data_IF_083365806127
#
_entry.id   IF_083365806127
#
_cell.length_a   1.000
_cell.length_b   1.000
_cell.length_c   1.000
_cell.angle_alpha   90.00
_cell.angle_beta   90.00
_cell.angle_gamma   90.00
#
_symmetry.space_group_name_H-M   'P 1'
#
loop_
_entity.id
_entity.type
_entity.pdbx_description
1 polymer ?
#
# COMPACT_ATOMS: atom_id res chain seq x y z
N UNK A 1 -26.29 -4.25 -50.78
CA UNK A 1 -26.02 -2.90 -49.85
C UNK A 1 -25.43 -4.11 -48.75
N UNK A 2 -24.80 -4.37 -48.16
CA UNK A 2 -24.85 -4.94 -46.68
C UNK A 2 -24.13 -3.85 -45.93
N UNK A 3 -24.52 -2.92 -44.75
CA UNK A 3 -24.07 -2.27 -44.14
C UNK A 3 -23.25 -2.99 -43.25
N UNK A 4 -22.10 -3.11 -42.83
CA UNK A 4 -21.15 -3.37 -42.17
C UNK A 4 -21.34 -2.15 -40.68
N UNK A 5 -21.45 -2.63 -39.91
CA UNK A 5 -21.78 -1.85 -38.27
C UNK A 5 -20.23 -2.03 -37.80
N UNK A 6 -19.80 -0.83 -37.47
CA UNK A 6 -18.31 -0.64 -36.80
C UNK A 6 -18.60 -0.67 -35.52
N UNK A 7 -19.03 -0.89 -35.35
CA UNK A 7 -19.74 -1.25 -33.68
C UNK A 7 -18.55 -2.11 -32.71
N UNK A 8 -18.33 -3.38 -33.98
CA UNK A 8 -17.76 -4.66 -32.85
C UNK A 8 -16.13 -4.81 -33.32
N UNK A 9 -15.47 -3.71 -33.20
CA UNK A 9 -13.90 -3.19 -33.22
C UNK A 9 -14.07 -3.56 -32.02
N UNK A 10 -13.57 -4.60 -30.99
CA UNK A 10 -13.36 -5.27 -30.00
C UNK A 10 -11.96 -4.84 -29.94
N UNK A 11 -11.68 -3.99 -28.51
CA UNK A 11 -10.31 -3.62 -28.07
C UNK A 11 -9.55 -4.72 -27.61
N UNK A 12 -8.80 -5.25 -28.69
CA UNK A 12 -7.56 -5.90 -27.92
C UNK A 12 -6.95 -5.17 -27.59
N UNK A 13 -6.88 -5.38 -26.32
CA UNK A 13 -5.52 -4.63 -25.29
C UNK A 13 -4.62 -5.42 -25.56
N UNK A 14 -3.00 -4.68 -26.32
CA UNK A 14 -2.29 -5.23 -26.65
C UNK A 14 -1.78 -6.08 -25.35
N UNK A 15 -1.15 -7.44 -25.18
CA UNK A 15 -0.83 -8.61 -25.33
C UNK A 15 0.41 -8.11 -24.70
N UNK A 16 0.50 -7.14 -23.63
CA UNK A 16 2.19 -6.57 -23.40
C UNK A 16 2.91 -8.22 -22.87
N UNK A 17 3.73 -8.71 -23.58
CA UNK A 17 4.86 -9.90 -23.27
C UNK A 17 4.89 -9.53 -21.85
N UNK A 18 3.74 -10.55 -21.00
CA UNK A 18 3.88 -10.75 -19.63
C UNK A 18 5.33 -11.52 -19.39
N UNK A 19 5.92 -10.82 -18.54
CA UNK A 19 7.21 -11.07 -17.70
C UNK A 19 7.24 -11.45 -16.58
N UNK A 20 6.39 -12.56 -15.82
CA UNK A 20 5.79 -12.90 -14.72
C UNK A 20 7.49 -12.59 -13.97
N UNK A 21 8.52 -13.47 -14.16
CA UNK A 21 9.42 -13.74 -13.43
C UNK A 21 10.10 -12.36 -13.20
N UNK A 22 9.95 -11.40 -14.28
CA UNK A 22 10.31 -9.90 -13.60
C UNK A 22 9.49 -9.20 -12.85
N UNK A 23 8.41 -9.18 -13.08
CA UNK A 23 7.29 -9.01 -12.20
C UNK A 23 7.24 -9.52 -10.51
N UNK A 24 7.72 -10.20 -10.72
CA UNK A 24 7.75 -11.24 -9.22
C UNK A 24 9.18 -10.76 -8.47
N UNK A 25 10.16 -10.40 -9.38
CA UNK A 25 11.36 -10.32 -9.00
C UNK A 25 11.27 -8.64 -8.86
N UNK A 26 10.85 -7.76 -9.25
CA UNK A 26 10.49 -6.67 -8.90
C UNK A 26 10.11 -6.40 -7.71
N UNK A 27 8.55 -7.17 -7.63
CA UNK A 27 7.91 -6.84 -5.78
C UNK A 27 8.67 -7.48 -5.20
N UNK A 28 9.55 -8.57 -5.24
CA UNK A 28 10.87 -8.82 -4.00
C UNK A 28 10.99 -8.19 -3.49
N UNK A 29 11.82 -6.96 -4.38
CA UNK A 29 12.42 -5.83 -4.15
C UNK A 29 12.13 -4.95 -3.50
N UNK A 30 10.89 -4.56 -4.09
CA UNK A 30 10.15 -3.45 -3.10
C UNK A 30 9.44 -3.66 -1.54
N UNK A 31 9.25 -5.22 -1.52
CA UNK A 31 9.02 -6.39 0.05
C UNK A 31 10.09 -6.41 0.62
N UNK A 32 11.16 -5.95 -0.01
CA UNK A 32 12.03 -5.80 1.04
C UNK A 32 12.86 -4.84 1.50
N UNK A 33 13.09 -3.66 0.31
CA UNK A 33 12.97 -2.69 0.52
C UNK A 33 12.27 -1.67 1.55
N UNK A 34 11.01 -2.04 1.49
CA UNK A 34 9.97 -1.04 2.57
C UNK A 34 10.34 -1.68 4.37
N UNK A 35 10.57 -3.17 4.47
CA UNK A 35 10.87 -3.05 6.05
C UNK A 35 11.92 -2.06 6.29
N UNK A 36 13.52 -1.77 5.83
CA UNK A 36 14.35 -1.44 5.60
C UNK A 36 14.00 -0.16 5.84
N UNK A 37 13.27 0.38 4.96
CA UNK A 37 12.19 1.90 4.96
C UNK A 37 11.94 2.53 6.40
N UNK A 38 10.71 1.31 6.81
CA UNK A 38 10.06 1.23 8.38
C UNK A 38 10.94 1.29 9.46
N UNK A 39 12.31 0.66 9.25
CA UNK A 39 12.95 0.54 10.48
C UNK A 39 13.71 1.94 10.75
N UNK A 40 14.15 2.55 9.28
CA UNK A 40 14.64 3.68 9.96
C UNK A 40 13.59 4.99 10.23
N UNK A 41 12.33 4.36 9.79
CA UNK A 41 11.34 5.37 10.37
C UNK A 41 11.38 5.37 11.95
N UNK A 42 11.02 4.26 12.54
CA UNK A 42 10.68 3.69 13.55
C UNK A 42 12.18 3.91 14.58
N UNK A 43 13.67 4.01 14.02
CA UNK A 43 14.30 4.61 14.35
C UNK A 43 14.84 6.27 14.66
N UNK A 44 14.15 6.97 13.69
CA UNK A 44 13.84 8.07 13.94
C UNK A 44 12.61 8.43 15.15
N UNK A 45 11.85 7.92 15.22
CA UNK A 45 10.53 8.33 15.68
C UNK A 45 10.94 8.82 16.97
N UNK A 46 12.17 8.57 18.11
CA UNK A 46 12.27 9.15 19.09
C UNK A 46 12.85 10.75 19.19
N UNK A 47 13.17 10.93 17.63
CA UNK A 47 13.92 12.82 17.78
C UNK A 47 13.33 13.82 16.76
N UNK A 48 12.90 13.05 15.94
CA UNK A 48 11.65 13.49 15.08
C UNK A 48 10.49 13.42 14.86
N UNK A 49 9.79 14.40 14.87
CA UNK A 49 7.88 14.55 14.37
C UNK A 49 7.43 13.52 13.21
N UNK A 50 6.65 12.77 13.03
CA UNK A 50 6.04 11.97 11.61
C UNK A 50 5.63 12.61 10.84
N UNK A 51 5.31 14.37 10.40
CA UNK A 51 5.08 14.94 9.90
C UNK A 51 6.58 15.47 9.13
N UNK A 52 7.60 15.56 9.72
CA UNK A 52 8.62 16.24 9.50
C UNK A 52 9.92 14.94 8.49
N UNK A 53 9.49 13.54 8.98
CA UNK A 53 10.03 12.60 8.21
C UNK A 53 9.02 12.26 6.77
N UNK A 54 7.61 12.62 7.10
CA UNK A 54 7.05 12.16 5.48
C UNK A 54 7.51 13.56 4.64
N UNK A 55 7.60 14.63 5.24
CA UNK A 55 7.75 15.66 4.48
C UNK A 55 9.19 15.50 3.56
N UNK A 56 10.09 15.14 4.77
CA UNK A 56 11.57 14.99 4.07
C UNK A 56 11.53 13.62 3.27
N UNK A 57 10.92 12.58 3.47
CA UNK A 57 11.11 11.75 2.45
C UNK A 57 10.56 12.02 1.01
N UNK A 58 9.43 12.42 1.19
CA UNK A 58 8.50 13.20 -0.11
C UNK A 58 9.38 13.43 -0.91
N UNK A 59 10.30 14.89 -0.03
CA UNK A 59 11.08 15.50 -0.74
C UNK A 59 12.51 14.83 -1.46
N UNK A 60 13.01 14.36 -0.54
CA UNK A 60 14.18 13.19 -1.24
C UNK A 60 13.38 11.94 -2.44
N UNK A 61 12.46 11.86 -2.56
CA UNK A 61 11.97 10.83 -3.58
C UNK A 61 11.68 11.45 -4.73
N UNK A 62 11.04 12.29 -4.41
CA UNK A 62 11.03 13.23 -5.74
C UNK A 62 12.47 13.24 -6.87
N UNK A 63 13.29 13.51 -6.48
CA UNK A 63 14.03 13.50 -7.77
C UNK A 63 14.22 11.67 -8.38
N UNK A 64 13.99 11.07 -7.41
CA UNK A 64 14.07 9.82 -7.76
C UNK A 64 13.06 9.43 -9.04
N UNK A 65 11.76 9.89 -7.96
CA UNK A 65 10.16 9.33 -9.43
C UNK A 65 10.00 9.93 -10.51
N UNK A 66 11.04 11.46 -10.07
CA UNK A 66 11.09 12.50 -11.15
C UNK A 66 12.12 11.67 -12.49
N UNK A 67 13.20 11.43 -12.19
CA UNK A 67 14.68 10.83 -12.50
C UNK A 67 13.62 9.85 -13.83
N UNK A 68 12.81 8.74 -13.03
CA UNK A 68 12.47 7.31 -13.53
C UNK A 68 11.36 7.66 -14.37
N UNK A 69 10.19 8.80 -13.80
CA UNK A 69 9.21 9.02 -14.89
C UNK A 69 10.05 9.88 -16.28
N UNK A 70 11.31 10.66 -16.13
CA UNK A 70 11.94 10.98 -17.22
C UNK A 70 12.32 10.15 -18.43
N UNK A 71 13.17 9.07 -17.55
CA UNK A 71 13.55 7.95 -18.59
C UNK A 71 12.00 6.98 -19.03
N UNK A 72 11.32 7.00 -18.78
CA UNK A 72 9.75 6.54 -19.07
C UNK A 72 9.03 7.24 -20.42
N UNK A 73 9.64 8.69 -20.22
CA UNK A 73 8.95 9.84 -21.35
C UNK A 73 7.65 10.12 -20.74
N UNK A 74 7.31 9.40 -19.64
CA UNK A 74 5.81 10.37 -18.92
C UNK A 74 5.71 11.45 -18.11
N UNK A 75 6.76 12.10 -18.13
CA UNK A 75 7.09 13.37 -16.77
C UNK A 75 6.05 14.15 -17.59
N UNK A 76 6.03 14.45 -19.31
CA UNK A 76 5.64 15.94 -19.99
C UNK A 76 4.50 15.16 -20.49
N UNK A 77 4.11 14.31 -19.86
CA UNK A 77 2.77 13.64 -20.71
C UNK A 77 1.45 13.44 -19.10
N UNK A 78 1.83 14.18 -18.01
CA UNK A 78 0.31 14.36 -17.03
C UNK A 78 -0.70 14.16 -17.38
N UNK A 79 -1.34 13.11 -17.01
CA UNK A 79 -2.80 12.71 -16.95
C UNK A 79 -3.63 12.85 -15.48
N UNK A 80 -4.14 13.78 -15.15
CA UNK A 80 -4.36 14.01 -13.89
C UNK A 80 -6.24 13.30 -13.44
N UNK A 81 -6.87 13.57 -14.83
CA UNK A 81 -7.95 12.69 -14.40
C UNK A 81 -9.04 13.18 -14.05
N UNK A 82 -9.83 12.71 -13.05
CA UNK A 82 -10.80 13.99 -12.11
C UNK A 82 -9.80 13.85 -11.19
N UNK A 83 -9.95 15.46 -10.66
CA UNK A 83 -8.93 16.32 -9.55
C UNK A 83 -9.50 15.84 -8.48
N UNK A 84 -10.68 16.12 -7.95
CA UNK A 84 -11.34 15.64 -6.50
C UNK A 84 -10.96 14.45 -5.87
N UNK A 85 -10.83 13.43 -7.23
CA UNK A 85 -10.81 11.87 -6.90
C UNK A 85 -9.58 11.59 -6.57
N UNK A 86 -8.42 12.57 -7.29
CA UNK A 86 -7.16 12.55 -7.50
C UNK A 86 -6.37 12.98 -6.04
N UNK A 87 -7.55 14.24 -5.09
CA UNK A 87 -6.79 14.91 -4.17
C UNK A 87 -7.30 14.02 -3.04
N UNK A 88 -8.88 13.34 -3.36
CA UNK A 88 -9.14 12.15 -1.83
C UNK A 88 -8.40 11.31 -2.16
N UNK A 89 -8.09 10.20 -3.12
CA UNK A 89 -6.84 9.24 -2.99
C UNK A 89 -5.61 9.55 -2.89
N UNK A 90 -5.20 10.74 -2.84
CA UNK A 90 -3.73 11.47 -2.11
C UNK A 90 -3.99 11.55 -0.58
N UNK A 91 -4.81 12.12 -0.59
CA UNK A 91 -5.25 12.66 0.92
C UNK A 91 -5.46 11.09 1.98
N UNK A 92 -5.93 10.76 1.34
CA UNK A 92 -6.13 8.94 1.61
C UNK A 92 -5.28 8.30 2.03
N UNK A 93 -3.87 8.33 0.97
CA UNK A 93 -2.76 7.62 1.17
C UNK A 93 -1.66 8.15 2.36
N UNK A 94 -1.91 9.71 2.02
CA UNK A 94 -1.39 10.29 2.95
C UNK A 94 -1.51 9.96 4.60
N UNK A 95 -2.81 10.27 4.57
CA UNK A 95 -3.70 10.02 6.52
C UNK A 95 -2.96 8.35 6.47
N UNK A 96 -3.46 7.24 5.32
CA UNK A 96 -3.02 6.11 5.89
C UNK A 96 -1.04 5.65 6.25
N UNK A 97 -0.59 6.88 5.38
CA UNK A 97 0.93 6.65 5.59
C UNK A 97 1.22 7.23 7.33
N UNK A 98 0.87 8.67 7.91
CA UNK A 98 1.07 9.21 9.02
C UNK A 98 0.60 8.40 9.69
N UNK A 99 -0.99 7.44 9.90
CA UNK A 99 -1.07 7.19 11.03
C UNK A 99 -0.58 6.03 11.07
N UNK A 100 -0.19 4.76 9.74
CA UNK A 100 0.70 3.64 10.38
C UNK A 100 2.11 4.11 11.00
N UNK A 101 2.75 5.15 10.60
CA UNK A 101 4.44 5.51 11.53
C UNK A 101 3.66 5.47 12.82
N UNK A 102 2.53 6.68 13.03
CA UNK A 102 2.49 6.71 14.62
C UNK A 102 1.99 5.21 14.86
N UNK A 103 1.52 4.49 14.57
CA UNK A 103 1.84 3.28 15.27
C UNK A 103 2.95 2.23 14.99
N UNK A 104 3.37 2.31 14.13
CA UNK A 104 5.09 2.19 14.49
C UNK A 104 5.94 2.62 15.03
N UNK A 105 5.67 3.56 16.06
CA UNK A 105 6.56 3.84 16.64
C UNK A 105 5.87 4.13 18.33
N UNK A 106 4.95 2.92 18.31
CA UNK A 106 4.38 2.52 19.77
C UNK A 106 4.30 0.97 19.91
N UNK A 107 4.24 0.42 18.50
CA UNK A 107 4.08 -1.18 18.80
C UNK A 107 4.81 -1.90 17.72
N UNK A 108 5.54 -3.40 17.54
CA UNK A 108 6.37 -3.97 17.21
C UNK A 108 6.44 -3.33 15.21
N UNK A 109 7.16 -3.61 14.90
CA UNK A 109 6.90 -3.64 13.18
C UNK A 109 6.28 -4.84 12.49
N UNK A 110 6.67 -5.99 13.14
CA UNK A 110 5.78 -7.14 12.58
C UNK A 110 4.45 -7.07 13.19
N UNK A 111 3.96 -6.43 14.02
CA UNK A 111 2.62 -5.92 14.45
C UNK A 111 1.92 -5.21 13.96
N UNK A 112 2.59 -3.72 13.83
CA UNK A 112 1.85 -2.81 12.73
C UNK A 112 1.57 -3.67 11.38
N UNK A 113 2.75 -4.64 10.52
CA UNK A 113 2.42 -4.80 9.70
C UNK A 113 1.13 -5.98 9.43
N UNK A 114 1.69 -6.90 10.14
CA UNK A 114 0.36 -7.90 10.84
C UNK A 114 -1.25 -7.34 10.62
N UNK A 115 -1.61 -5.90 11.22
CA UNK A 115 -2.86 -5.82 11.21
C UNK A 115 -2.89 -4.35 9.64
N UNK A 116 -2.29 -4.33 9.53
CA UNK A 116 -1.97 -3.37 7.98
C UNK A 116 -2.37 -4.18 6.78
N UNK A 117 -1.93 -5.72 6.73
CA UNK A 117 -2.15 -6.50 5.88
C UNK A 117 -3.89 -6.96 5.95
N UNK A 118 -4.27 -6.40 6.78
CA UNK A 118 -5.72 -6.60 6.55
C UNK A 118 -6.66 -5.79 5.54
N UNK A 119 -5.48 -4.80 4.51
CA UNK A 119 -6.12 -3.85 3.54
C UNK A 119 -6.49 -4.46 2.66
N UNK A 120 -6.04 -5.88 1.86
CA UNK A 120 -7.12 -6.45 0.97
C UNK A 120 -8.38 -6.95 1.11
N UNK A 121 -8.95 -7.18 2.73
CA UNK A 121 -10.14 -7.15 3.50
C UNK A 121 -11.20 -5.95 2.86
N UNK A 122 -10.42 -4.74 3.31
CA UNK A 122 -11.03 -3.51 3.26
C UNK A 122 -11.09 -3.03 1.84
N UNK A 123 -10.71 -3.52 0.91
CA UNK A 123 -10.53 -3.40 -0.19
C UNK A 123 -11.71 -4.18 -1.11
N UNK A 124 -12.07 -5.15 -0.39
CA UNK A 124 -12.99 -6.00 -0.59
C UNK A 124 -14.37 -5.38 -0.66
N UNK A 125 -14.50 -5.47 0.82
CA UNK A 125 -15.45 -4.58 1.27
C UNK A 125 -15.95 -3.27 0.30
N UNK A 126 -14.92 -2.10 0.39
CA UNK A 126 -15.33 -0.89 -0.62
C UNK A 126 -15.59 -1.22 -1.74
N UNK A 127 -14.95 -2.52 -2.58
CA UNK A 127 -15.19 -2.61 -4.01
C UNK A 127 -16.26 -3.39 -3.93
N UNK A 128 -17.05 -3.92 -3.03
CA UNK A 128 -18.57 -4.10 -3.00
C UNK A 128 -19.26 -2.83 -2.59
N UNK A 129 -18.89 -2.02 -2.05
CA UNK A 129 -19.66 -0.70 -1.78
C UNK A 129 -19.91 0.71 -2.79
N UNK A 130 -18.81 0.86 -3.23
CA UNK A 130 -18.53 1.97 -3.98
C UNK A 130 -18.17 1.32 -5.45
N UNK A 131 -18.18 0.36 -5.78
CA UNK A 131 -17.84 -0.11 -7.56
C UNK A 131 -18.97 -0.78 -7.39
N UNK A 132 -19.92 -1.32 -7.00
CA UNK A 132 -21.13 -2.62 -7.34
C UNK A 132 -20.27 -3.64 -7.46
N UNK A 133 -19.09 -4.10 -7.09
CA UNK A 133 -19.07 -4.93 -7.75
C UNK A 133 -19.55 -6.81 -6.20
N UNK A 134 -20.34 -7.54 -7.45
CA UNK A 134 -20.76 -8.34 -6.44
C UNK A 134 -19.65 -9.70 -6.04
N UNK A 135 -19.41 -10.13 -4.47
CA UNK A 135 -18.79 -11.07 -4.28
C UNK A 135 -19.80 -11.71 -3.62
N UNK A 136 -18.93 -13.05 -4.00
CA UNK A 136 -19.82 -14.55 -2.95
C UNK A 136 -19.86 -14.88 -2.24
N UNK A 137 -20.32 -15.77 -1.40
CA UNK A 137 -19.85 -16.18 -0.49
C UNK A 137 -18.66 -16.11 0.37
N UNK A 138 -18.15 -17.29 -0.65
CA UNK A 138 -16.37 -17.37 0.12
C UNK A 138 -15.92 -15.78 0.25
N UNK A 139 -15.86 -14.87 -0.73
CA UNK A 139 -15.44 -13.79 0.33
C UNK A 139 -15.84 -13.38 1.41
N UNK A 140 -17.14 -13.27 1.19
CA UNK A 140 -17.50 -12.89 2.84
C UNK A 140 -16.86 -13.76 3.81
N UNK A 141 -16.77 -15.09 3.21
CA UNK A 141 -15.92 -15.63 5.14
C UNK A 141 -14.27 -15.34 4.69
N UNK A 142 -13.70 -15.32 3.81
CA UNK A 142 -12.40 -14.76 3.87
C UNK A 142 -12.56 -13.31 4.53
N UNK A 143 -13.40 -12.60 4.23
CA UNK A 143 -13.26 -11.40 5.19
C UNK A 143 -13.96 -11.43 6.55
N UNK A 144 -14.52 -12.07 6.87
CA UNK A 144 -14.76 -12.14 8.60
C UNK A 144 -13.75 -13.14 9.41
N UNK A 145 -12.90 -14.14 8.51
CA UNK A 145 -11.42 -14.59 8.49
C UNK A 145 -10.69 -13.71 8.92
N UNK A 146 -10.17 -12.86 8.00
CA UNK A 146 -9.67 -12.03 8.17
C UNK A 146 -9.54 -10.88 9.18
N UNK A 147 -10.85 -10.54 9.77
CA UNK A 147 -11.58 -9.54 10.26
C UNK A 147 -10.70 -10.46 12.04
N UNK A 148 -11.73 -11.11 12.11
CA UNK A 148 -10.97 -12.34 13.41
C UNK A 148 -10.13 -12.26 13.71
N UNK A 149 -8.53 -12.37 12.49
CA UNK A 149 -7.71 -12.26 12.41
C UNK A 149 -6.74 -11.42 13.01
N UNK A 150 -7.21 -10.04 12.59
CA UNK A 150 -6.76 -8.57 13.13
C UNK A 150 -7.53 -8.44 15.03
N UNK A 151 -8.67 -9.11 15.33
CA UNK A 151 -9.08 -8.82 16.35
C UNK A 151 -8.63 -9.58 17.18
N UNK A 152 -7.82 -11.19 16.74
CA UNK A 152 -6.90 -11.71 17.60
C UNK A 152 -5.16 -10.74 17.61
N UNK A 153 -4.99 -10.10 17.09
CA UNK A 153 -3.83 -9.40 16.80
C UNK A 153 -4.04 -7.89 17.90
N UNK A 154 -5.13 -7.43 17.82
CA UNK A 154 -5.56 -6.20 18.47
C UNK A 154 -5.75 -6.57 19.99
N UNK A 155 -6.25 -7.73 20.09
CA UNK A 155 -7.00 -8.26 21.50
C UNK A 155 -7.41 -6.97 22.17
N UNK A 156 -9.15 -6.58 21.78
CA UNK A 156 -9.68 -5.94 22.70
C UNK A 156 -9.99 -6.27 24.03
N UNK A 157 -10.04 -5.79 25.11
CA UNK A 157 -10.31 -6.19 26.24
C UNK A 157 -9.53 -6.91 26.98
N UNK A 158 -8.08 -7.73 26.41
CA UNK A 158 -7.67 -8.56 26.89
C UNK A 158 -6.90 -7.49 28.15
N UNK A 159 -6.86 -6.59 28.77
CA UNK A 159 -6.04 -5.55 29.68
C UNK A 159 -4.97 -4.77 28.98
N UNK A 160 -4.64 -5.22 27.92
CA UNK A 160 -3.01 -4.96 27.16
C UNK A 160 -3.38 -3.88 26.32
N UNK A 161 -4.67 -3.65 25.89
CA UNK A 161 -4.70 -2.96 24.63
C UNK A 161 -3.98 -1.96 24.22
N UNK A 162 -3.55 -1.66 23.24
CA UNK A 162 -2.80 -0.67 22.50
C UNK A 162 -3.54 0.11 21.36
N UNK A 163 -3.40 1.69 22.23
CA UNK A 163 -4.67 2.26 21.50
C UNK A 163 -3.57 2.50 20.00
N UNK A 164 -2.49 2.52 19.56
CA UNK A 164 -1.43 2.32 18.54
C UNK A 164 -1.99 1.26 17.28
N UNK A 165 -2.69 -0.04 17.97
CA UNK A 165 -3.25 -1.02 16.87
C UNK A 165 -4.15 -0.19 16.53
N UNK A 166 -5.36 0.37 17.03
CA UNK A 166 -6.66 1.17 15.71
C UNK A 166 -5.35 1.84 15.22
N UNK A 167 -4.84 2.72 15.38
CA UNK A 167 -3.83 3.28 14.02
C UNK A 167 -3.54 2.56 12.89
N UNK A 168 -2.90 1.62 13.59
CA UNK A 168 -2.57 0.44 11.89
C UNK A 168 -4.00 0.42 10.99
N UNK A 169 -4.97 -0.11 12.03
CA UNK A 169 -6.02 -0.51 11.27
C UNK A 169 -6.76 0.88 10.63
N UNK A 170 -6.76 1.79 10.50
CA UNK A 170 -7.04 3.22 10.49
C UNK A 170 -6.54 2.99 8.73
N UNK A 171 -5.08 2.92 9.48
CA UNK A 171 -3.94 3.20 8.06
C UNK A 171 -4.35 2.10 7.14
N UNK A 172 -5.08 0.54 7.33
CA UNK A 172 -5.39 -0.30 6.34
C UNK A 172 -6.48 0.78 5.59
N UNK A 173 -7.63 0.97 6.56
CA UNK A 173 -8.89 1.62 6.21
C UNK A 173 -8.60 2.70 5.07
N UNK A 174 -7.93 3.53 5.10
CA UNK A 174 -7.08 4.59 4.20
C UNK A 174 -6.33 4.08 3.30
N UNK A 175 -5.97 3.13 3.32
CA UNK A 175 -4.66 3.05 2.07
C UNK A 175 -6.02 2.21 1.04
N UNK A 176 -7.13 1.17 1.87
CA UNK A 176 -7.89 0.97 0.94
C UNK A 176 -8.54 1.85 0.33
N UNK A 177 -9.15 3.04 1.04
CA UNK A 177 -9.62 4.24 0.04
C UNK A 177 -9.05 4.48 -0.72
N UNK A 178 -7.85 4.77 -0.76
CA UNK A 178 -6.50 5.56 -1.62
C UNK A 178 -6.51 4.55 -3.09
N UNK A 179 -7.01 2.86 -2.82
CA UNK A 179 -6.68 2.42 -3.59
C UNK A 179 -7.93 1.69 -4.41
N UNK A 180 -9.04 2.12 -4.14
CA UNK A 180 -10.52 2.13 -4.69
C UNK A 180 -10.83 3.86 -5.68
N UNK A 181 -10.32 4.43 -5.26
CA UNK A 181 -10.20 5.95 -5.83
C UNK A 181 -9.06 5.38 -7.19
N UNK A 182 -7.98 5.00 -6.67
CA UNK A 182 -7.65 4.34 -7.96
C UNK A 182 -7.94 3.85 -8.74
N UNK A 183 -8.57 2.45 -8.56
CA UNK A 183 -9.69 1.52 -9.27
C UNK A 183 -10.50 2.59 -10.19
N UNK A 184 -10.92 3.56 -9.66
CA UNK A 184 -12.60 4.56 -10.29
C UNK A 184 -11.32 5.56 -11.18
N UNK A 185 -10.39 5.99 -11.17
CA UNK A 185 -9.40 7.02 -11.69
C UNK A 185 -9.30 5.71 -13.25
N UNK A 186 -8.75 4.36 -13.19
CA UNK A 186 -8.70 3.47 -14.24
C UNK A 186 -7.55 4.04 -15.36
N UNK A 187 -7.58 4.16 -16.38
CA UNK A 187 -7.03 4.27 -17.30
C UNK A 187 -7.11 6.29 -17.93
N UNK A 188 -7.33 6.54 -16.83
CA UNK A 188 -7.54 8.23 -17.09
C UNK A 188 -6.46 9.02 -16.59
N UNK A 189 -5.86 8.59 -16.09
CA UNK A 189 -4.35 9.23 -15.52
C UNK A 189 -3.66 7.72 -15.69
N UNK A 190 -2.02 8.32 -15.58
CA UNK A 190 -1.13 7.43 -15.71
C UNK A 190 -0.32 7.12 -14.39
N UNK A 191 0.44 6.06 -13.98
CA UNK A 191 0.84 6.44 -12.80
C UNK A 191 1.70 6.89 -12.37
N UNK A 192 2.71 7.51 -13.13
CA UNK A 192 3.56 8.79 -13.19
C UNK A 192 2.99 10.06 -12.65
N UNK A 193 1.91 10.45 -13.44
CA UNK A 193 1.02 11.70 -12.99
C UNK A 193 0.34 10.94 -11.06
N UNK A 194 0.21 10.09 -10.81
CA UNK A 194 -0.68 9.70 -9.98
C UNK A 194 0.28 9.76 -9.25
N UNK A 195 1.78 9.48 -8.44
CA UNK A 195 2.82 9.25 -7.75
C UNK A 195 3.17 10.32 -7.73
N UNK A 196 3.68 11.12 -8.71
CA UNK A 196 4.14 13.00 -8.30
C UNK A 196 2.91 13.50 -7.56
N UNK A 197 1.86 13.69 -8.18
CA UNK A 197 0.76 14.13 -7.70
C UNK A 197 0.58 13.89 -5.58
N UNK A 198 0.93 12.36 -5.63
CA UNK A 198 1.10 11.75 -3.95
C UNK A 198 1.79 12.77 -3.55
N UNK A 199 3.08 12.49 -3.95
CA UNK A 199 4.27 13.35 -3.24
C UNK A 199 4.28 15.05 -2.92
N UNK A 200 3.47 15.14 -3.91
CA UNK A 200 3.51 16.66 -3.84
C UNK A 200 2.75 16.97 -2.66
N UNK A 201 1.18 15.84 -2.01
CA UNK A 201 0.38 16.34 -1.13
C UNK A 201 1.22 15.55 0.27
N UNK A 202 2.33 14.53 -0.03
CA UNK A 202 3.12 14.57 1.40
C UNK A 202 3.63 15.47 2.02
N UNK A 203 4.52 16.31 0.51
CA UNK A 203 5.28 17.63 0.97
C UNK A 203 4.42 18.24 1.71
N UNK A 204 3.64 18.95 0.74
CA UNK A 204 2.54 20.05 1.42
C UNK A 204 2.07 19.61 2.94
N UNK A 205 1.34 18.17 2.95
CA UNK A 205 0.54 17.87 3.69
C UNK A 205 1.85 18.11 5.35
N UNK A 206 3.04 17.31 4.97
CA UNK A 206 3.99 17.40 6.01
C UNK A 206 4.46 18.47 6.69
N UNK A 207 4.45 19.76 5.55
CA UNK A 207 4.79 21.29 5.85
C UNK A 207 3.10 21.58 6.66
N UNK A 208 2.40 21.40 6.05
CA UNK A 208 0.94 22.12 6.79
C UNK A 208 1.13 21.64 8.27
N UNK A 209 0.87 20.34 8.35
CA UNK A 209 1.41 19.31 9.91
C UNK A 209 2.19 20.27 10.73
N UNK A 210 3.46 20.04 9.86
CA UNK A 210 4.42 20.68 10.60
C UNK A 210 4.63 22.21 11.52
N UNK A 211 3.65 23.36 10.72
CA UNK A 211 3.19 24.62 11.31
C UNK A 211 2.07 24.55 12.46
N UNK A 212 1.10 23.55 12.20
CA UNK A 212 0.01 23.29 13.32
C UNK A 212 0.35 22.64 14.48
N UNK A 213 0.94 21.34 14.43
CA UNK A 213 0.56 20.31 15.56
C UNK A 213 1.56 21.26 16.82
N UNK A 214 2.78 21.83 16.27
CA UNK A 214 3.68 22.14 17.20
C UNK A 214 2.92 23.39 18.11
N UNK A 215 2.17 23.70 17.68
CA UNK A 215 1.07 25.03 18.29
C UNK A 215 0.17 24.39 19.24
N UNK A 216 -0.09 23.18 18.97
CA UNK A 216 -1.17 22.55 19.87
C UNK A 216 -0.13 21.41 20.58
N UNK A 217 0.77 21.87 20.76
CA UNK A 217 1.74 21.16 21.78
C UNK A 217 0.45 20.16 23.35
N UNK A 218 0.80 19.36 23.25
CA UNK A 218 0.43 18.39 24.12
C UNK A 218 1.55 17.43 24.72
N UNK A 219 1.84 17.41 26.05
CA UNK A 219 2.98 16.45 26.69
C UNK A 219 2.05 15.16 26.58
N UNK A 220 1.48 14.34 25.44
CA UNK A 220 1.35 13.27 25.83
C UNK A 220 2.26 12.37 26.11
N UNK A 221 2.14 11.51 27.14
CA UNK A 221 3.16 10.34 27.34
C UNK A 221 2.85 9.49 26.29
N UNK A 222 2.00 8.90 25.74
CA UNK A 222 1.89 8.25 24.63
C UNK A 222 2.79 8.07 22.81
N UNK A 223 3.38 7.18 22.72
CA UNK A 223 4.44 7.61 21.68
C UNK A 223 4.21 8.08 20.48
N UNK A 224 3.27 7.17 20.35
CA UNK A 224 2.32 7.77 18.97
C UNK A 224 1.86 8.97 18.42
N UNK A 225 1.50 9.72 19.93
CA UNK A 225 0.91 11.24 20.12
C UNK A 225 1.74 11.76 20.30
N UNK A 226 3.12 11.67 20.95
CA UNK A 226 4.60 12.37 21.27
C UNK A 226 5.15 12.26 20.10
N UNK A 227 5.21 11.48 18.64
CA UNK A 227 5.27 11.43 17.18
C UNK A 227 4.90 12.37 16.68
N UNK A 228 3.49 12.49 17.21
CA UNK A 228 2.60 13.68 15.90
C UNK A 228 2.96 15.20 16.45
N UNK A 229 2.87 15.18 18.03
CA UNK A 229 2.86 17.06 18.18
C UNK A 229 4.42 17.26 18.45
N UNK A 230 5.43 16.69 18.19
CA UNK A 230 6.88 17.15 18.45
C UNK A 230 7.39 18.19 17.49
N UNK A 231 7.84 19.01 17.92
CA UNK A 231 8.07 20.40 17.21
C UNK A 231 9.31 19.81 16.05
N UNK A 232 9.50 20.26 14.78
CA UNK A 232 10.49 19.85 14.01
C UNK A 232 12.08 20.06 14.67
N UNK A 233 12.99 19.05 14.68
CA UNK A 233 14.24 19.24 15.00
C UNK A 233 15.50 19.07 14.03
N UNK A 234 16.29 20.41 14.03
CA UNK A 234 17.51 20.51 13.03
C UNK A 234 17.58 18.91 12.63
N UNK A 235 17.93 18.36 11.96
CA UNK A 235 18.71 17.02 11.64
C UNK A 235 20.05 16.95 11.69
N UNK A 236 20.93 16.41 12.65
CA UNK A 236 22.45 15.80 12.74
C UNK A 236 22.85 15.71 11.29
N UNK A 237 23.94 15.84 10.76
CA UNK A 237 24.56 15.21 9.63
C UNK A 237 24.70 13.90 9.14
N UNK A 238 24.18 12.87 9.94
CA UNK A 238 24.03 11.53 10.45
C UNK A 238 22.65 11.49 10.11
N UNK A 239 21.77 12.31 10.56
CA UNK A 239 19.87 11.73 10.13
C UNK A 239 19.78 12.62 8.72
N UNK A 240 20.57 13.15 8.56
CA UNK A 240 20.55 14.07 6.42
C UNK A 240 20.55 12.83 5.99
N UNK A 241 21.85 11.55 6.56
CA UNK A 241 21.84 10.74 5.32
C UNK A 241 20.57 9.54 5.37
N UNK A 242 20.15 9.52 6.89
CA UNK A 242 19.16 8.50 7.00
C UNK A 242 17.70 9.32 6.56
N UNK A 243 17.35 10.52 6.48
CA UNK A 243 16.35 11.12 5.45
C UNK A 243 16.49 10.70 4.21
N UNK A 244 17.55 10.70 3.45
CA UNK A 244 18.19 10.82 2.01
C UNK A 244 17.88 9.85 1.76
N UNK A 245 18.77 8.69 2.72
CA UNK A 245 18.42 7.28 2.50
C UNK A 245 16.52 6.42 2.18
N UNK A 246 15.82 7.06 3.44
CA UNK A 246 14.44 6.80 3.12
C UNK A 246 13.62 7.13 1.84
N UNK A 247 14.07 8.68 1.44
CA UNK A 247 13.63 9.31 -0.12
C UNK A 247 14.16 7.91 -0.69
N UNK A 248 15.36 7.81 -0.74
CA UNK A 248 15.74 7.21 -2.13
C UNK A 248 15.02 5.18 -2.18
N UNK A 249 14.71 4.74 -0.77
CA UNK A 249 14.46 3.24 -0.81
C UNK A 249 12.95 3.63 -0.89
N UNK A 250 12.55 4.65 -0.79
CA UNK A 250 10.98 4.95 -1.14
C UNK A 250 10.70 5.02 -2.21
N UNK A 251 11.51 6.13 -3.28
CA UNK A 251 11.38 6.14 -4.74
C UNK A 251 11.59 4.91 -5.48
N UNK A 252 12.66 3.75 -4.84
CA UNK A 252 12.85 2.46 -6.01
C UNK A 252 11.68 1.50 -5.55
N UNK A 253 11.38 1.86 -4.30
CA UNK A 253 10.30 0.79 -3.65
C UNK A 253 9.06 0.95 -4.50
N UNK A 254 8.63 2.23 -4.28
CA UNK A 254 7.56 2.32 -5.37
C UNK A 254 7.75 2.09 -7.16
N UNK A 255 8.67 2.71 -7.26
CA UNK A 255 9.03 2.47 -8.66
C UNK A 255 9.13 0.51 -8.87
N UNK A 256 9.99 -0.23 -7.96
CA UNK A 256 9.80 -1.25 -8.29
C UNK A 256 8.32 -2.04 -7.86
N UNK A 257 7.27 -1.75 -7.14
CA UNK A 257 5.93 -1.84 -6.97
C UNK A 257 5.02 -1.44 -8.38
N UNK A 258 5.57 -0.32 -8.99
CA UNK A 258 4.83 -0.34 -10.11
C UNK A 258 5.04 -1.17 -11.14
N UNK A 259 6.34 -0.76 -11.14
CA UNK A 259 6.77 -2.25 -12.39
C UNK A 259 6.26 -3.86 -12.22
N UNK A 260 6.30 -4.15 -11.34
CA UNK A 260 6.04 -5.60 -10.84
C UNK A 260 4.21 -5.88 -11.15
N UNK A 261 3.59 -5.14 -11.51
CA UNK A 261 2.04 -4.76 -11.86
C UNK A 261 1.76 -4.83 -12.93
N UNK A 262 3.15 -4.02 -13.56
CA UNK A 262 2.80 -3.57 -14.64
C UNK A 262 3.48 -4.95 -15.72
N UNK A 263 4.25 -5.49 -15.28
CA UNK A 263 5.08 -6.52 -16.06
C UNK A 263 4.34 -7.84 -15.96
N UNK A 264 3.60 -8.10 -14.79
CA UNK A 264 2.90 -9.86 -14.34
C UNK A 264 1.47 -8.75 -14.36
N UNK A 265 0.48 -9.89 -14.19
CA UNK A 265 -0.81 -10.08 -13.38
C UNK A 265 -0.80 -10.12 -12.19
N UNK A 266 -1.76 -8.95 -11.71
CA UNK A 266 -1.71 -9.06 -10.24
C UNK A 266 -2.19 -10.18 -9.23
N UNK A 267 -2.99 -11.16 -10.10
CA UNK A 267 -2.84 -12.26 -9.33
C UNK A 267 -1.88 -13.47 -9.15
N UNK A 268 -0.66 -12.97 -9.78
CA UNK A 268 0.58 -13.65 -9.95
C UNK A 268 1.70 -12.90 -9.06
N UNK A 269 1.49 -11.50 -9.06
CA UNK A 269 2.41 -10.95 -8.18
C UNK A 269 1.94 -10.70 -6.93
N UNK A 270 1.11 -10.44 -6.65
CA UNK A 270 -0.05 -10.19 -5.35
C UNK A 270 0.24 -11.40 -3.61
N UNK A 271 0.44 -12.61 -3.98
CA UNK A 271 0.86 -13.89 -3.16
C UNK A 271 2.21 -13.00 -2.92
N UNK A 272 3.27 -12.82 -3.22
CA UNK A 272 4.59 -12.19 -2.89
C UNK A 272 4.25 -11.07 -2.23
N UNK A 273 3.89 -10.13 -1.96
CA UNK A 273 3.08 -9.15 -1.16
C UNK A 273 3.83 -9.66 0.64
N UNK A 274 3.03 -10.83 0.71
CA UNK A 274 3.77 -11.59 1.97
C UNK A 274 4.87 -11.97 2.28
N UNK A 275 5.88 -11.51 0.94
CA UNK A 275 7.09 -11.70 1.53
C UNK A 275 7.79 -10.33 2.73
N UNK A 276 6.80 -9.54 2.33
CA UNK A 276 7.16 -8.15 3.57
C UNK A 276 7.51 -8.84 4.76
N UNK A 277 6.16 -9.74 5.25
CA UNK A 277 5.99 -10.03 6.90
C UNK A 277 7.62 -10.99 7.43
N UNK A 278 7.79 -11.77 6.58
CA UNK A 278 9.18 -12.53 7.04
C UNK A 278 10.23 -11.42 7.40
N UNK A 279 10.27 -10.14 6.34
CA UNK A 279 11.79 -9.36 6.62
C UNK A 279 11.22 -7.96 7.95
N UNK A 280 9.79 -7.87 7.79
CA UNK A 280 9.69 -7.02 9.14
C UNK A 280 9.42 -7.85 10.76
N UNK A 281 9.38 -8.88 10.43
CA UNK A 281 10.09 -10.06 11.98
C UNK A 281 11.75 -9.99 12.25
N UNK A 282 12.37 -10.22 10.57
CA UNK A 282 13.88 -10.25 10.71
C UNK A 282 14.53 -9.15 10.89
N UNK A 283 13.83 -8.03 10.64
CA UNK A 283 14.43 -6.70 10.91
C UNK A 283 14.01 -6.24 11.85
N UNK A 284 12.55 -6.13 13.08
CA UNK A 284 12.44 -6.11 14.01
C UNK A 284 12.50 -6.41 15.08
N UNK A 285 13.44 -7.98 15.55
CA UNK A 285 14.22 -8.86 15.80
C UNK A 285 15.38 -8.16 15.81
N UNK A 286 16.03 -8.02 14.84
CA UNK A 286 17.70 -7.60 14.65
C UNK A 286 17.51 -6.21 15.28
N UNK A 287 16.66 -5.30 14.62
CA UNK A 287 17.12 -3.54 15.33
C UNK A 287 16.51 -3.04 16.47
N UNK A 288 15.49 -4.19 17.13
CA UNK A 288 14.91 -3.73 18.11
C UNK A 288 14.00 -5.11 19.52
N UNK A 289 15.12 -5.84 18.55
CA UNK A 289 14.82 -7.19 19.95
C UNK A 289 13.86 -7.63 19.64
N UNK A 290 12.37 -7.18 19.17
CA UNK A 290 10.99 -7.33 18.94
C UNK A 290 10.22 -8.52 18.40
N UNK A 291 10.37 -9.81 19.01
CA UNK A 291 9.65 -10.80 18.40
C UNK A 291 8.08 -10.75 18.47
N UNK A 292 7.36 -11.05 17.71
CA UNK A 292 5.72 -11.38 17.68
C UNK A 292 5.22 -12.00 18.35
N UNK A 293 4.54 -11.51 19.58
CA UNK A 293 3.78 -12.63 20.39
C UNK A 293 2.82 -13.79 19.97
N UNK A 294 2.27 -14.82 20.22
CA UNK A 294 2.03 -15.68 20.18
C UNK A 294 0.64 -15.45 19.41
N UNK A 295 -0.54 -14.29 19.77
CA UNK A 295 -1.58 -13.81 19.52
C UNK A 295 -1.42 -13.40 17.97
N UNK A 296 0.23 -12.33 18.06
CA UNK A 296 0.18 -11.69 16.70
C UNK A 296 0.58 -13.14 15.62
N UNK A 297 1.38 -13.80 16.17
CA UNK A 297 1.36 -14.94 15.24
C UNK A 297 0.11 -15.56 14.79
N UNK A 298 -1.09 -16.09 15.58
CA UNK A 298 -2.41 -16.64 15.06
C UNK A 298 -2.89 -15.80 14.23
N UNK A 299 -3.02 -14.55 14.26
CA UNK A 299 -3.45 -13.82 13.96
C UNK A 299 -3.23 -13.26 12.34
N UNK A 300 -1.91 -13.26 12.62
CA UNK A 300 -1.29 -13.19 11.18
C UNK A 300 -1.18 -13.93 10.00
N UNK A 301 -1.61 -15.44 10.72
CA UNK A 301 -2.01 -16.53 9.65
C UNK A 301 -3.01 -16.47 9.04
N UNK A 302 -4.07 -16.31 10.11
CA UNK A 302 -5.38 -15.66 9.52
C UNK A 302 -5.50 -14.79 8.82
N UNK A 303 -4.69 -13.38 8.74
CA UNK A 303 -4.77 -12.85 7.88
C UNK A 303 -4.09 -13.22 6.37
N UNK A 304 -3.23 -13.45 6.73
CA UNK A 304 -1.94 -13.94 5.50
C UNK A 304 -3.13 -15.35 4.83
N UNK A 305 -3.74 -15.98 5.58
CA UNK A 305 -4.92 -17.24 5.40
C UNK A 305 -6.12 -16.83 4.49
N UNK A 306 -6.72 -15.47 4.85
CA UNK A 306 -7.65 -14.95 4.33
C UNK A 306 -7.33 -14.14 2.80
N UNK A 307 -6.49 -13.41 3.23
CA UNK A 307 -6.05 -12.90 2.00
C UNK A 307 -5.32 -13.33 0.33
N UNK A 308 -4.70 -14.36 0.69
CA UNK A 308 -4.41 -15.74 -0.19
C UNK A 308 -5.83 -16.47 -0.64
N UNK A 309 -6.57 -16.85 0.24
CA UNK A 309 -7.99 -17.30 -0.28
C UNK A 309 -8.80 -16.19 -1.56
N UNK A 310 -8.65 -15.23 -1.39
CA UNK A 310 -9.40 -13.90 -1.98
C UNK A 310 -8.21 -14.57 -3.19
N UNK A 311 -7.14 -14.37 -3.11
CA UNK A 311 -6.36 -14.38 -4.04
C UNK A 311 -6.08 -15.07 -4.93
N UNK A 312 -6.22 -16.54 -4.34
CA UNK A 312 -7.03 -18.18 -5.10
C UNK A 312 -7.93 -18.16 -5.88
N UNK A 313 -8.52 -17.90 -5.37
CA UNK A 313 -9.98 -18.00 -5.78
C UNK A 313 -10.51 -16.73 -6.68
N UNK A 314 -10.01 -15.70 -7.06
CA UNK A 314 -10.14 -14.82 -8.04
C UNK A 314 -8.92 -15.35 -9.45
N UNK A 315 -7.81 -15.98 -8.70
CA UNK A 315 -7.05 -16.95 -10.22
C UNK A 315 -7.73 -18.02 -10.57
N UNK A 316 -8.25 -18.46 -10.23
CA UNK A 316 -9.40 -19.62 -10.51
C UNK A 316 -10.73 -19.04 -11.64
N UNK A 317 -10.80 -17.87 -11.06
CA UNK A 317 -11.98 -17.72 -11.59
C UNK A 317 -11.59 -16.67 -13.10
N UNK A 318 -10.37 -16.29 -13.46
CA UNK A 318 -10.00 -15.61 -14.49
C UNK A 318 -9.66 -16.81 -15.29
N UNK A 319 -9.23 -18.04 -15.25
CA UNK A 319 -9.09 -19.04 -15.65
C UNK A 319 -10.33 -19.46 -16.38
N UNK A 320 -11.24 -19.04 -17.53
CA UNK A 320 -12.50 -19.65 -18.10
C UNK A 320 -11.71 -20.55 -19.38
N UNK A 321 -12.17 -21.38 -18.93
CA UNK A 321 -11.34 -22.37 -20.07
C UNK A 321 -11.70 -21.57 -21.61
N UNK A 322 -10.75 -21.78 -22.29
CA UNK A 322 -10.18 -21.15 -23.92
C UNK A 322 -11.00 -22.33 -24.46
N UNK A 323 -11.26 -23.58 -23.68
CA UNK A 323 -12.09 -24.98 -24.45
C UNK A 323 -13.36 -24.69 -25.22
N UNK A 324 -14.54 -23.42 -24.56
CA UNK A 324 -15.77 -23.61 -24.85
C UNK A 324 -15.78 -22.77 -26.15
N UNK A 325 -14.75 -22.00 -27.03
CA UNK A 325 -14.46 -21.42 -28.27
C UNK A 325 -14.10 -22.25 -29.33
N UNK A 326 -13.70 -23.36 -29.35
CA UNK A 326 -13.50 -24.42 -30.23
C UNK A 326 -14.49 -25.48 -31.13
N UNK A 327 -15.70 -25.58 -29.64
CA UNK A 327 -16.34 -26.27 -30.28
C UNK A 327 -17.69 -25.60 -31.32
N UNK A 328 -17.78 -24.42 -31.11
CA UNK A 328 -19.07 -23.28 -31.99
C UNK A 328 -18.50 -23.87 -33.28
N UNK A 329 -17.50 -23.65 -33.67
CA UNK A 329 -16.88 -23.81 -35.14
C UNK A 329 -17.33 -24.77 -35.90
N UNK A 330 -17.30 -26.03 -35.17
CA UNK A 330 -17.58 -27.05 -36.05
C UNK A 330 -18.88 -28.02 -36.27
N UNK A 331 -19.84 -27.09 -35.59
CA UNK A 331 -20.85 -27.26 -35.70
C UNK A 331 -21.66 -26.45 -36.90
N UNK A 332 -21.24 -25.68 -38.11
CA UNK A 332 -21.61 -24.85 -39.14
C UNK A 332 -21.01 -25.98 -40.21
N UNK A 333 -20.64 -27.05 -40.94
CA UNK A 333 -20.37 -27.28 -42.06
C UNK A 333 -21.33 -28.42 -42.03
#
# INVERSE_FOLDING_TARGET
>A
MTTTDPASAGYAVPIHDSRPLAGIAFLMLATTLFPIQDVIIKSLSGGFAVHQIVFWRGLFALPVVAGIAWCEGTLFHLRLGSIPLQVLRALSAFASYLVYYMALAAIGLAETAAITFSTPIFVTVFATLFLGERIGAFHWCAVVLGLAGVAVVVQPGAGVFEPAAVLALLAAIFYAVSIICTRKLGNRTNGGSMTLFTLCVFIAGGAVLGLVFPQLANDSPHPSLAFLYRSWAAPAPRDWLLLAALGGISGIGFFSLSQAYRLAEASVVTPFEYSYLPWAVFWGYMVFGSLPGAATWTGLTMIVGAGLLIVFRETLKGRKPLLRKGLGVLRQR
#
